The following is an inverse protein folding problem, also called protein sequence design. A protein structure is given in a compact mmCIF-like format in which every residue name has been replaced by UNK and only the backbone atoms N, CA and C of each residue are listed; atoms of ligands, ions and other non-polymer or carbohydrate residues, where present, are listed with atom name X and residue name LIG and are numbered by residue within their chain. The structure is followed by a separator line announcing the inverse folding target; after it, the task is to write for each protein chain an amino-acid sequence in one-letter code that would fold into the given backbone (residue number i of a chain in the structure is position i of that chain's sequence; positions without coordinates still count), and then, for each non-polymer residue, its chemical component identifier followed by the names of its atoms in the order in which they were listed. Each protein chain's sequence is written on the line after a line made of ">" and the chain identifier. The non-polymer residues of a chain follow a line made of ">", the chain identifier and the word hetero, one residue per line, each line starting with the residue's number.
data_IF_233252471970
#
_entry.id   IF_233252471970
#
_cell.length_a   1.000
_cell.length_b   1.000
_cell.length_c   1.000
_cell.angle_alpha   90.00
_cell.angle_beta   90.00
_cell.angle_gamma   90.00
#
_symmetry.space_group_name_H-M   'P 1'
#
loop_
_entity.id
_entity.type
_entity.pdbx_description
1 polymer ?
#
# COMPACT_ATOMS: atom_id res chain seq x y z
N UNK A 1 -13.18 39.07 -8.85
CA UNK A 1 -13.38 37.72 -8.10
C UNK A 1 -12.80 37.97 -7.47
N UNK A 2 -13.60 36.84 -6.31
CA UNK A 2 -12.95 37.04 -4.87
C UNK A 2 -12.08 35.30 -4.92
N UNK A 3 -10.90 35.50 -4.55
CA UNK A 3 -10.00 34.41 -4.89
C UNK A 3 -10.77 33.48 -3.63
N UNK A 4 -11.57 32.69 -4.45
CA UNK A 4 -11.41 31.06 -3.43
C UNK A 4 -10.55 30.55 -2.74
N UNK A 5 -10.28 31.01 -1.63
CA UNK A 5 -9.39 29.86 -0.61
C UNK A 5 -9.65 28.08 -0.89
N UNK A 6 -8.70 27.44 -1.32
CA UNK A 6 -9.10 25.52 -1.27
C UNK A 6 -8.98 25.60 0.16
N UNK A 7 -9.80 25.34 1.12
CA UNK A 7 -10.17 24.87 2.10
C UNK A 7 -10.62 23.01 2.53
N UNK A 8 -9.81 22.36 3.35
CA UNK A 8 -9.96 20.87 3.71
C UNK A 8 -10.30 21.14 5.66
N UNK A 9 -11.39 20.44 5.36
CA UNK A 9 -11.53 19.96 6.74
C UNK A 9 -11.59 18.39 6.97
N UNK A 10 -11.49 18.17 8.43
CA UNK A 10 -11.43 17.08 8.65
C UNK A 10 -12.19 16.58 10.54
N UNK A 11 -12.89 16.08 10.07
CA UNK A 11 -14.43 15.74 11.19
C UNK A 11 -14.06 14.44 12.10
N UNK A 12 -14.38 14.14 13.38
CA UNK A 12 -14.70 13.00 13.89
C UNK A 12 -16.29 12.95 12.85
N UNK A 13 -16.53 11.78 12.83
CA UNK A 13 -17.55 11.35 12.11
C UNK A 13 -18.99 11.54 13.29
N UNK A 14 -18.77 11.83 14.66
CA UNK A 14 -19.51 11.86 15.48
C UNK A 14 -20.35 13.26 15.66
N UNK A 15 -19.73 14.38 14.55
CA UNK A 15 -19.70 15.89 14.63
C UNK A 15 -20.63 16.24 13.04
N UNK A 16 -21.88 15.38 13.52
CA UNK A 16 -22.97 15.28 12.39
C UNK A 16 -23.39 16.90 11.52
N UNK A 17 -24.09 17.25 12.76
CA UNK A 17 -24.94 18.43 12.29
C UNK A 17 -23.69 19.99 11.64
N UNK A 18 -22.08 19.67 12.09
CA UNK A 18 -21.09 20.20 11.74
C UNK A 18 -20.83 19.97 10.12
N UNK A 19 -21.04 18.46 10.07
CA UNK A 19 -20.51 18.15 8.37
C UNK A 19 -21.51 18.32 7.78
N UNK A 20 -23.14 18.49 8.08
CA UNK A 20 -23.99 18.87 7.28
C UNK A 20 -23.74 20.50 6.74
N UNK A 21 -23.46 21.20 7.83
CA UNK A 21 -23.56 22.74 7.80
C UNK A 21 -22.22 22.78 6.53
N UNK A 22 -21.27 22.26 6.71
CA UNK A 22 -20.10 22.44 6.05
C UNK A 22 -20.14 22.47 4.62
N UNK A 23 -21.03 21.04 4.37
CA UNK A 23 -21.47 20.18 3.35
C UNK A 23 -22.27 21.34 2.32
N UNK A 24 -23.52 21.87 2.86
CA UNK A 24 -23.97 22.88 2.26
C UNK A 24 -23.26 24.36 1.89
N UNK A 25 -22.06 24.49 2.35
CA UNK A 25 -21.41 25.50 2.27
C UNK A 25 -20.71 25.47 1.31
N UNK A 26 -19.94 23.80 1.29
CA UNK A 26 -18.98 23.43 -0.29
C UNK A 26 -20.07 23.27 -1.23
N UNK A 27 -21.18 23.14 -1.10
CA UNK A 27 -22.11 22.93 -2.56
C UNK A 27 -22.26 24.74 -2.88
N UNK A 28 -22.87 25.40 -2.10
CA UNK A 28 -22.79 26.69 -2.63
C UNK A 28 -20.99 27.20 -3.19
N UNK A 29 -20.66 27.13 -2.96
CA UNK A 29 -19.21 27.44 -3.15
C UNK A 29 -18.58 26.76 -4.30
N UNK A 30 -19.37 25.42 -4.85
CA UNK A 30 -18.71 24.62 -5.60
C UNK A 30 -19.74 25.70 -6.91
N UNK A 31 -20.83 25.92 -6.90
CA UNK A 31 -21.63 26.22 -8.08
C UNK A 31 -20.72 27.03 -8.73
N UNK A 32 -21.34 26.33 -10.44
CA UNK A 32 -20.82 27.59 -11.26
C UNK A 32 -19.07 26.86 -11.40
N UNK A 33 -18.16 26.11 -10.87
CA UNK A 33 -17.13 25.65 -10.98
C UNK A 33 -17.02 24.58 -11.63
N UNK A 34 -16.10 24.43 -12.89
CA UNK A 34 -16.17 23.46 -13.74
C UNK A 34 -15.24 22.53 -13.23
N UNK A 35 -15.52 21.04 -14.05
CA UNK A 35 -14.96 20.11 -13.31
C UNK A 35 -13.80 20.02 -13.38
N UNK A 36 -12.72 20.77 -14.59
CA UNK A 36 -11.46 21.13 -14.80
C UNK A 36 -10.90 21.60 -13.20
N UNK A 37 -11.27 22.16 -12.67
CA UNK A 37 -11.21 22.69 -11.21
C UNK A 37 -11.56 21.62 -10.04
N UNK A 38 -10.73 21.88 -9.11
CA UNK A 38 -11.01 21.19 -7.85
C UNK A 38 -11.96 22.08 -7.02
N UNK A 39 -12.88 21.09 -6.14
CA UNK A 39 -14.01 21.94 -5.31
C UNK A 39 -13.22 22.35 -4.65
N UNK A 40 -13.60 24.27 -4.23
CA UNK A 40 -12.63 25.17 -3.55
C UNK A 40 -12.82 24.30 -1.68
N UNK A 41 -13.82 23.55 -1.80
CA UNK A 41 -14.19 23.17 -0.09
C UNK A 41 -14.02 21.68 -0.03
N UNK A 42 -13.47 20.61 0.71
CA UNK A 42 -13.85 19.59 0.92
C UNK A 42 -13.62 19.11 2.31
N UNK A 43 -14.41 18.14 2.50
CA UNK A 43 -14.59 17.50 3.71
C UNK A 43 -14.67 16.27 3.83
N UNK A 44 -13.74 15.81 5.04
CA UNK A 44 -14.22 14.44 5.86
C UNK A 44 -14.28 13.96 6.61
N UNK A 45 -15.11 12.77 7.02
CA UNK A 45 -15.32 12.37 8.28
C UNK A 45 -14.34 11.09 8.71
N UNK A 46 -14.34 11.14 9.86
CA UNK A 46 -13.66 9.64 10.43
C UNK A 46 -14.20 9.04 11.77
N UNK A 47 -14.64 7.65 10.90
CA UNK A 47 -14.77 6.97 12.20
C UNK A 47 -14.17 6.89 13.74
N UNK A 48 -14.71 6.75 14.76
CA UNK A 48 -14.50 5.90 16.43
C UNK A 48 -13.08 6.89 16.56
N UNK A 49 -13.49 8.65 16.13
CA UNK A 49 -12.54 9.24 16.66
C UNK A 49 -12.95 10.32 17.31
N UNK A 50 -12.44 10.47 18.51
CA UNK A 50 -13.35 11.85 19.64
C UNK A 50 -13.42 13.19 18.50
N UNK A 51 -14.50 14.19 18.95
CA UNK A 51 -14.22 15.67 18.39
C UNK A 51 -13.70 16.38 19.20
N UNK A 52 -13.72 16.16 20.65
CA UNK A 52 -12.76 16.91 21.88
C UNK A 52 -11.82 16.13 22.35
N UNK A 53 -10.49 16.28 22.87
CA UNK A 53 -9.59 16.79 21.65
C UNK A 53 -9.87 16.87 20.29
N UNK A 54 -9.45 17.14 19.20
CA UNK A 54 -10.03 16.86 18.06
C UNK A 54 -8.54 15.65 17.80
N UNK A 55 -9.11 15.06 16.94
CA UNK A 55 -8.31 13.61 16.78
C UNK A 55 -6.99 14.11 16.10
N UNK A 56 -6.42 15.39 15.48
CA UNK A 56 -5.12 15.15 15.15
C UNK A 56 -4.22 15.78 16.02
N UNK A 57 -4.73 16.33 17.19
CA UNK A 57 -4.15 16.74 18.59
C UNK A 57 -4.29 15.41 19.24
N UNK A 58 -4.76 14.20 19.54
CA UNK A 58 -4.31 12.79 20.44
C UNK A 58 -3.14 12.31 19.65
N UNK A 59 -3.23 12.36 18.18
CA UNK A 59 -1.98 11.00 17.85
C UNK A 59 -0.75 11.62 17.73
N UNK A 60 -0.44 12.59 17.98
CA UNK A 60 0.98 13.48 17.40
C UNK A 60 1.46 13.83 16.19
N UNK A 61 2.39 14.04 16.04
CA UNK A 61 2.98 14.03 14.72
C UNK A 61 3.64 13.16 14.21
N UNK A 62 3.40 12.10 13.01
CA UNK A 62 3.71 11.22 12.31
C UNK A 62 5.17 10.90 12.77
N UNK A 63 6.64 11.86 12.86
CA UNK A 63 7.69 11.17 13.04
C UNK A 63 8.24 10.87 14.73
N UNK A 64 6.96 11.33 15.75
CA UNK A 64 7.08 10.82 17.23
C UNK A 64 6.71 9.29 17.22
N UNK A 65 5.74 8.93 16.45
CA UNK A 65 5.55 7.46 16.36
C UNK A 65 6.93 6.83 15.91
N UNK A 66 7.77 7.13 14.89
CA UNK A 66 9.04 6.58 14.15
C UNK A 66 9.81 6.64 15.02
N UNK A 67 10.03 7.47 15.61
CA UNK A 67 10.67 7.78 16.66
C UNK A 67 11.15 6.59 17.98
N UNK A 68 9.93 6.11 18.13
CA UNK A 68 9.57 5.08 19.35
C UNK A 68 8.76 6.38 20.69
N UNK A 69 9.08 7.34 20.54
CA UNK A 69 8.41 8.30 21.45
C UNK A 69 6.74 8.29 21.74
N UNK A 70 6.14 7.27 20.93
CA UNK A 70 5.00 6.69 21.29
C UNK A 70 5.00 5.61 21.07
N UNK A 71 4.90 4.57 21.91
CA UNK A 71 4.42 3.37 22.40
C UNK A 71 3.79 2.29 21.59
N UNK A 72 2.14 3.18 21.68
CA UNK A 72 0.97 2.53 20.90
C UNK A 72 -0.06 3.82 20.41
N UNK A 73 -0.39 3.78 19.28
CA UNK A 73 -1.40 4.45 18.89
C UNK A 73 -3.17 3.47 18.97
N UNK A 74 -4.14 4.12 18.80
CA UNK A 74 -5.18 3.44 18.68
C UNK A 74 -5.60 3.25 17.32
N UNK A 75 -5.53 2.02 17.05
CA UNK A 75 -6.14 1.94 15.42
C UNK A 75 -6.81 2.92 14.43
N UNK A 76 -8.14 3.08 15.26
CA UNK A 76 -8.86 4.09 14.87
C UNK A 76 -8.32 5.99 14.36
N UNK A 77 -7.74 5.93 15.55
CA UNK A 77 -6.80 7.01 15.90
C UNK A 77 -5.78 7.73 14.67
N UNK A 78 -5.06 6.39 14.45
CA UNK A 78 -3.91 6.22 13.14
C UNK A 78 -4.99 6.40 12.06
N UNK A 79 -5.45 5.62 12.13
CA UNK A 79 -6.31 5.64 10.95
C UNK A 79 -7.25 6.88 10.27
N UNK A 80 -7.25 7.57 11.17
CA UNK A 80 -7.57 8.80 10.69
C UNK A 80 -6.96 9.50 10.46
N UNK A 81 -5.51 10.09 11.56
CA UNK A 81 -4.51 10.51 11.42
C UNK A 81 -3.43 10.63 9.98
N UNK A 82 -3.55 8.95 9.37
CA UNK A 82 -2.52 8.85 8.53
C UNK A 82 -3.48 9.42 7.17
N UNK A 83 -4.47 9.00 7.26
CA UNK A 83 -6.05 9.58 5.80
C UNK A 83 -5.93 11.17 5.83
N UNK A 84 -6.11 11.72 6.81
CA UNK A 84 -6.26 12.94 7.34
C UNK A 84 -5.00 13.84 7.06
N UNK A 85 -3.86 13.59 7.32
CA UNK A 85 -2.74 13.89 6.61
C UNK A 85 -2.10 13.46 5.10
N UNK A 86 -2.71 12.36 4.28
CA UNK A 86 -2.38 12.60 3.25
C UNK A 86 -3.53 13.52 2.39
N UNK A 87 -4.38 14.00 2.77
CA UNK A 87 -5.58 15.05 2.22
C UNK A 87 -4.74 16.16 2.28
N UNK A 88 -4.36 16.32 3.51
CA UNK A 88 -4.06 17.87 3.80
C UNK A 88 -2.58 18.00 2.73
N UNK A 89 -1.97 17.05 2.49
CA UNK A 89 -0.82 16.76 2.17
C UNK A 89 -1.03 16.85 -0.09
N UNK A 90 -2.67 16.59 0.12
CA UNK A 90 -2.84 16.61 -1.43
C UNK A 90 -3.27 17.72 -1.82
N UNK A 91 -3.89 19.01 -0.57
CA UNK A 91 -4.16 19.89 -1.03
C UNK A 91 -3.06 20.98 -1.23
N UNK A 92 -2.41 20.89 0.00
CA UNK A 92 -0.92 22.09 0.05
C UNK A 92 0.08 21.81 -1.25
N UNK A 93 0.40 20.41 -2.23
CA UNK A 93 1.31 20.04 -2.80
C UNK A 93 0.59 20.61 -4.18
N UNK A 94 -0.77 20.33 -4.31
CA UNK A 94 -1.54 20.92 -5.21
C UNK A 94 -1.59 22.62 -5.14
N UNK A 95 -1.79 23.10 -4.51
CA UNK A 95 -1.77 24.90 -4.14
C UNK A 95 -0.18 25.52 -4.24
N UNK A 96 0.89 25.34 -3.35
CA UNK A 96 1.74 25.56 -3.01
C UNK A 96 3.49 24.39 -3.36
N UNK A 97 2.81 23.27 -3.80
CA UNK A 97 3.97 22.39 -4.10
C UNK A 97 4.57 21.95 -2.53
N UNK A 98 5.99 21.43 -3.06
CA UNK A 98 6.77 20.70 -4.10
C UNK A 98 5.71 19.85 -4.97
N UNK A 99 6.03 19.57 -6.18
CA UNK A 99 5.54 18.07 -6.53
C UNK A 99 7.11 17.50 -7.39
N UNK A 100 7.14 16.23 -6.43
CA UNK A 100 7.92 15.17 -6.54
C UNK A 100 8.19 14.06 -7.92
N UNK A 101 8.91 14.24 -8.62
CA UNK A 101 8.76 12.78 -9.83
C UNK A 101 8.66 11.08 -9.55
N UNK A 102 7.97 11.15 -8.46
CA UNK A 102 7.22 10.04 -7.33
C UNK A 102 8.31 9.03 -8.07
N UNK A 103 7.64 8.64 -9.93
CA UNK A 103 7.79 7.27 -10.09
C UNK A 103 9.09 6.85 -10.61
N UNK A 104 9.80 8.20 -11.26
CA UNK A 104 11.35 8.32 -11.21
C UNK A 104 12.31 7.73 -9.79
N UNK A 105 11.76 8.42 -8.68
CA UNK A 105 12.48 8.14 -7.47
C UNK A 105 11.91 6.32 -7.06
N UNK A 106 10.77 5.79 -7.11
CA UNK A 106 10.48 4.25 -7.37
C UNK A 106 11.38 3.69 -8.10
N UNK A 107 11.28 4.11 -9.49
CA UNK A 107 11.77 3.07 -10.08
C UNK A 107 13.55 3.19 -10.18
N UNK A 108 14.07 4.19 -9.80
CA UNK A 108 15.50 4.26 -9.28
C UNK A 108 15.57 3.59 -8.08
N UNK A 109 15.02 3.53 -6.93
CA UNK A 109 14.90 2.59 -6.19
C UNK A 109 14.80 1.16 -6.47
N UNK A 110 13.94 0.21 -7.10
CA UNK A 110 14.07 -0.62 -7.63
C UNK A 110 15.14 -1.40 -8.72
N UNK A 111 15.42 0.00 -9.31
CA UNK A 111 16.61 -0.54 -10.15
C UNK A 111 17.75 -0.99 -8.89
N UNK A 112 18.14 -0.13 -8.10
CA UNK A 112 19.06 -0.69 -7.14
C UNK A 112 18.96 -1.56 -6.47
N UNK A 113 17.49 -2.61 -5.87
CA UNK A 113 17.23 -3.37 -5.06
C UNK A 113 17.21 -4.72 -6.33
N UNK A 114 17.18 -4.85 -7.54
CA UNK A 114 16.80 -6.22 -8.66
C UNK A 114 17.93 -6.16 -9.55
N UNK A 115 17.91 -4.58 -10.07
CA UNK A 115 19.00 -4.48 -11.47
C UNK A 115 20.56 -4.54 -10.81
N UNK A 116 21.30 -3.59 -10.22
CA UNK A 116 22.33 -3.36 -9.80
C UNK A 116 22.95 -4.81 -8.23
N UNK A 117 21.53 -4.81 -7.69
CA UNK A 117 21.48 -5.26 -6.49
C UNK A 117 22.69 -4.90 -4.98
N UNK A 118 22.82 -3.28 -5.46
CA UNK A 118 23.40 -2.92 -4.36
C UNK A 118 22.56 -2.11 -3.05
N UNK A 119 22.83 -2.42 -2.04
CA UNK A 119 22.19 -2.41 -0.85
C UNK A 119 22.59 -1.30 -0.70
N UNK A 120 23.85 -0.57 -0.57
CA UNK A 120 24.54 1.26 -0.24
C UNK A 120 24.06 1.43 -0.85
N UNK A 121 23.40 1.55 -2.27
CA UNK A 121 23.08 2.63 -3.19
C UNK A 121 21.38 2.66 -2.96
N UNK A 122 20.86 1.52 -2.63
CA UNK A 122 19.26 1.31 -2.01
C UNK A 122 18.94 2.15 -0.85
N UNK A 123 19.72 1.90 0.52
CA UNK A 123 19.87 2.56 1.20
C UNK A 123 19.81 4.15 1.41
N UNK A 124 20.80 4.32 0.29
CA UNK A 124 21.03 6.10 -0.21
C UNK A 124 20.01 6.78 -0.57
N UNK A 125 18.46 6.17 -1.14
CA UNK A 125 17.50 6.32 -1.50
C UNK A 125 16.70 6.79 -0.45
N UNK A 126 17.04 5.91 0.73
CA UNK A 126 15.58 5.74 1.98
C UNK A 126 16.05 7.40 2.42
N UNK A 127 15.30 7.73 3.76
CA UNK A 127 14.96 8.92 4.26
C UNK A 127 16.01 8.28 6.10
N UNK A 128 16.34 9.03 7.08
CA UNK A 128 16.57 8.58 7.85
C UNK A 128 15.86 7.55 9.38
N UNK A 129 14.68 7.47 8.78
CA UNK A 129 14.11 6.67 9.85
C UNK A 129 13.09 5.74 8.84
N UNK A 130 13.76 4.82 7.67
CA UNK A 130 13.23 4.31 6.73
C UNK A 130 12.28 2.74 7.26
N UNK A 131 11.12 2.43 6.94
CA UNK A 131 11.05 0.93 7.36
C UNK A 131 10.38 -0.25 5.68
N UNK A 132 10.34 -1.59 6.19
CA UNK A 132 9.72 -2.16 5.49
C UNK A 132 8.96 -3.50 5.83
N UNK A 133 8.10 -3.39 5.35
CA UNK A 133 7.14 -5.08 5.88
C UNK A 133 6.50 -5.41 5.13
N UNK A 134 7.24 -6.31 4.80
CA UNK A 134 6.81 -7.82 4.11
C UNK A 134 5.86 -8.73 4.87
N UNK A 135 4.41 -8.22 4.64
CA UNK A 135 2.93 -8.30 5.88
C UNK A 135 2.81 -9.82 5.92
N UNK A 136 2.79 -10.53 5.08
CA UNK A 136 2.36 -12.37 5.36
C UNK A 136 3.59 -12.89 5.79
N UNK A 137 4.79 -12.25 5.71
CA UNK A 137 5.96 -12.80 6.94
C UNK A 137 6.59 -12.44 7.68
N UNK A 138 6.17 -11.20 7.90
CA UNK A 138 6.19 -10.08 8.94
C UNK A 138 7.97 -10.01 8.58
N UNK A 139 8.67 -9.91 8.01
CA UNK A 139 10.40 -9.70 7.32
C UNK A 139 9.91 -8.17 7.13
N UNK A 140 11.36 -7.97 6.82
CA UNK A 140 11.33 -6.10 7.11
C UNK A 140 12.70 -5.61 7.71
N UNK A 141 12.59 -4.67 7.96
CA UNK A 141 13.34 -4.28 9.09
C UNK A 141 13.02 -2.13 9.79
N UNK A 142 13.19 -1.46 10.82
CA UNK A 142 13.19 -0.81 10.97
C UNK A 142 14.11 0.08 10.99
N UNK A 143 13.94 1.09 10.99
CA UNK A 143 15.15 2.54 10.94
C UNK A 143 16.04 2.04 10.18
N UNK A 144 16.81 2.89 9.74
CA UNK A 144 17.98 2.88 9.04
C UNK A 144 19.19 1.55 8.94
N UNK A 145 19.64 1.45 10.47
CA UNK A 145 20.66 0.11 11.05
C UNK A 145 20.24 -1.04 10.45
N UNK A 146 18.92 -1.36 10.93
CA UNK A 146 17.98 -2.27 10.95
C UNK A 146 18.01 -3.01 9.30
N UNK A 147 17.11 -1.69 8.63
CA UNK A 147 17.07 -2.21 7.16
C UNK A 147 18.32 -2.14 6.12
N UNK A 148 19.48 -1.47 6.81
CA UNK A 148 20.53 -1.48 5.93
C UNK A 148 20.57 -3.08 6.41
N UNK A 149 20.76 -3.87 7.38
CA UNK A 149 20.91 -5.46 7.69
C UNK A 149 20.38 -6.31 6.55
N UNK A 150 18.86 -6.00 7.27
CA UNK A 150 17.86 -6.91 6.00
C UNK A 150 18.28 -6.97 4.65
N UNK A 151 18.50 -5.25 3.91
CA UNK A 151 18.83 -5.29 2.22
C UNK A 151 19.86 -5.74 1.89
N UNK A 152 21.22 -5.91 2.92
CA UNK A 152 22.24 -6.57 2.57
C UNK A 152 22.42 -8.15 2.71
N UNK A 153 22.00 -8.58 3.53
CA UNK A 153 21.98 -10.00 4.07
C UNK A 153 20.64 -10.65 3.66
N UNK A 154 19.36 -10.14 3.17
CA UNK A 154 18.24 -11.23 3.51
C UNK A 154 17.55 -10.57 2.10
N UNK A 155 17.55 -9.85 1.79
CA UNK A 155 16.92 -9.25 0.25
C UNK A 155 17.64 -8.86 -1.46
N UNK A 156 18.35 -7.98 -0.98
CA UNK A 156 19.32 -7.45 -2.39
C UNK A 156 20.22 -8.51 -2.66
N UNK A 157 21.18 -9.49 -1.82
CA UNK A 157 21.74 -9.96 -2.41
C UNK A 157 21.41 -11.20 -3.45
N UNK A 158 22.82 -11.11 -4.23
CA UNK A 158 22.66 -12.06 -5.53
C UNK A 158 21.87 -13.41 -5.43
N UNK A 159 22.17 -14.05 -4.35
CA UNK A 159 21.61 -15.45 -4.03
C UNK A 159 20.17 -15.75 -3.71
N UNK A 160 19.78 -15.04 -2.92
CA UNK A 160 18.81 -14.47 -2.22
C UNK A 160 17.11 -14.67 -3.30
N UNK A 161 17.65 -13.86 -3.83
CA UNK A 161 16.60 -13.53 -5.05
C UNK A 161 16.53 -14.08 -6.35
N UNK A 162 15.84 -15.42 -6.36
CA UNK A 162 15.93 -16.62 -7.85
C UNK A 162 16.90 -15.44 -9.14
N UNK A 163 17.53 -16.22 -9.73
CA UNK A 163 17.88 -15.42 -11.05
C UNK A 163 16.95 -15.49 -12.17
N UNK A 164 16.41 -16.41 -12.35
CA UNK A 164 14.82 -15.95 -13.25
C UNK A 164 13.79 -15.03 -12.61
N UNK A 165 13.91 -14.18 -11.43
CA UNK A 165 12.67 -13.91 -11.09
C UNK A 165 12.26 -12.57 -11.95
N UNK A 166 11.70 -12.20 -12.10
CA UNK A 166 10.46 -11.52 -12.65
C UNK A 166 9.13 -10.55 -11.88
N UNK A 167 9.61 -9.42 -12.44
CA UNK A 167 8.16 -8.56 -11.92
C UNK A 167 7.82 -8.01 -13.25
N UNK A 168 6.28 -8.22 -13.37
CA UNK A 168 5.50 -7.55 -13.85
C UNK A 168 4.59 -6.75 -13.81
N UNK A 169 4.48 -5.61 -13.86
CA UNK A 169 4.00 -4.34 -13.05
C UNK A 169 2.42 -4.40 -13.61
N UNK A 170 1.65 -4.54 -13.01
CA UNK A 170 0.00 -5.03 -13.86
C UNK A 170 -0.63 -3.43 -13.69
N UNK A 171 -0.53 -2.45 -12.58
CA UNK A 171 -0.95 -0.90 -12.06
C UNK A 171 0.05 -0.52 -11.58
N UNK A 172 -0.04 0.58 -11.16
CA UNK A 172 0.65 1.61 -10.76
C UNK A 172 -0.59 2.70 -10.29
N UNK A 173 -0.40 3.08 -9.09
CA UNK A 173 -1.04 4.35 -8.68
C UNK A 173 -0.19 5.32 -7.61
N UNK A 174 -0.04 6.90 -8.12
CA UNK A 174 0.86 8.23 -7.91
C UNK A 174 -0.47 8.71 -6.92
N UNK A 175 -0.53 8.55 -5.80
CA UNK A 175 -0.85 9.54 -5.02
C UNK A 175 -0.37 10.65 -4.47
N UNK A 176 -0.65 11.45 -3.60
CA UNK A 176 0.19 12.89 -2.87
C UNK A 176 1.06 12.40 -2.04
N UNK A 177 1.71 11.37 -1.66
CA UNK A 177 2.40 10.68 -0.72
C UNK A 177 2.92 9.45 -0.93
N UNK A 178 2.97 8.43 -2.13
CA UNK A 178 3.19 7.01 -1.95
C UNK A 178 2.69 6.96 -3.98
N UNK A 179 3.94 5.82 -4.16
CA UNK A 179 3.13 4.64 -5.29
C UNK A 179 2.92 3.65 -4.70
N UNK A 180 1.84 2.90 -5.34
CA UNK A 180 1.29 1.65 -5.19
C UNK A 180 1.07 1.01 -6.55
N UNK A 181 1.89 -0.06 -6.11
CA UNK A 181 2.13 -1.03 -7.12
C UNK A 181 1.41 -2.13 -7.31
N UNK A 182 0.33 -2.54 -8.57
CA UNK A 182 0.23 -4.18 -8.33
C UNK A 182 0.89 -4.78 -9.50
N UNK A 183 1.73 -6.23 -8.44
CA UNK A 183 2.16 -6.93 -9.32
C UNK A 183 2.31 -8.20 -9.68
N UNK A 184 2.79 -8.75 -10.95
CA UNK A 184 3.41 -10.64 -10.70
C UNK A 184 4.64 -10.52 -10.25
N UNK A 185 4.71 -11.32 -9.22
CA UNK A 185 5.93 -11.80 -8.98
C UNK A 185 6.32 -13.23 -9.13
N UNK A 186 7.16 -13.67 -10.36
CA UNK A 186 7.47 -14.84 -10.96
C UNK A 186 8.64 -15.45 -10.75
N UNK A 187 9.28 -16.58 -10.46
CA UNK A 187 10.41 -16.94 -10.39
C UNK A 187 10.26 -18.79 -10.31
N UNK A 188 11.10 -19.71 -10.65
CA UNK A 188 11.81 -20.79 -10.12
C UNK A 188 11.99 -20.79 -8.78
N UNK A 189 11.94 -21.56 -7.87
CA UNK A 189 11.93 -21.53 -5.83
C UNK A 189 13.22 -22.31 -6.28
N UNK A 190 14.59 -21.82 -6.74
CA UNK A 190 15.69 -22.49 -6.67
C UNK A 190 16.59 -21.83 -5.65
N UNK A 191 16.36 -20.93 -4.90
CA UNK A 191 16.96 -20.42 -3.69
C UNK A 191 16.00 -20.30 -2.82
N UNK A 192 16.81 -19.99 -1.39
CA UNK A 192 15.94 -19.67 -0.08
C UNK A 192 15.33 -18.37 0.06
N UNK A 193 14.63 -17.94 -0.04
CA UNK A 193 13.71 -16.69 -0.52
C UNK A 193 13.43 -15.74 0.74
N UNK A 194 14.69 -15.56 1.69
CA UNK A 194 14.24 -15.16 3.01
C UNK A 194 13.56 -14.22 3.17
N UNK A 195 13.38 -13.30 2.64
CA UNK A 195 12.16 -11.96 2.67
C UNK A 195 10.54 -12.69 2.42
N UNK A 196 10.60 -13.73 2.05
CA UNK A 196 9.56 -14.56 1.03
C UNK A 196 9.21 -16.09 1.74
N UNK A 197 9.63 -16.23 1.87
CA UNK A 197 9.58 -17.68 2.52
C UNK A 197 10.84 -18.00 3.46
N UNK A 198 11.11 -17.61 4.16
CA UNK A 198 12.00 -17.69 5.46
C UNK A 198 12.27 -19.19 6.11
N UNK A 199 13.20 -19.97 5.93
CA UNK A 199 13.81 -21.27 6.32
C UNK A 199 12.75 -22.24 5.10
N UNK A 200 12.84 -22.03 3.76
CA UNK A 200 12.46 -23.30 3.59
C UNK A 200 13.26 -23.00 2.21
N UNK A 201 13.27 -24.10 2.18
CA UNK A 201 14.62 -24.83 1.43
C UNK A 201 14.09 -24.98 -0.20
N UNK A 202 15.18 -24.44 -1.12
CA UNK A 202 14.67 -24.77 -2.58
C UNK A 202 13.65 -25.86 -3.14
N UNK A 203 12.57 -25.78 -3.43
CA UNK A 203 11.79 -26.99 -3.62
C UNK A 203 11.76 -27.01 -5.40
N UNK A 204 12.17 -26.37 -6.16
CA UNK A 204 12.59 -26.27 -7.62
C UNK A 204 10.84 -26.31 -8.78
N UNK A 205 10.20 -25.38 -7.52
CA UNK A 205 8.66 -25.56 -8.35
C UNK A 205 8.91 -24.08 -8.92
N UNK A 206 7.81 -23.67 -10.17
CA UNK A 206 7.37 -22.53 -10.66
C UNK A 206 6.35 -21.75 -9.24
N UNK A 207 6.92 -20.44 -9.09
CA UNK A 207 5.78 -19.63 -8.57
C UNK A 207 5.48 -18.49 -9.37
N UNK A 208 4.07 -18.23 -9.09
CA UNK A 208 3.76 -16.91 -9.70
C UNK A 208 2.98 -16.48 -8.87
N UNK A 209 2.44 -15.17 -8.14
CA UNK A 209 2.04 -14.46 -7.26
C UNK A 209 1.85 -13.27 -7.39
N UNK A 210 0.03 -12.67 -7.61
CA UNK A 210 -0.20 -11.19 -7.35
C UNK A 210 0.50 -11.12 -6.01
N UNK A 211 1.31 -9.66 -6.09
CA UNK A 211 1.56 -8.68 -4.73
C UNK A 211 1.51 -7.39 -5.18
N UNK A 212 1.04 -6.30 -3.86
CA UNK A 212 0.71 -5.04 -3.88
C UNK A 212 2.07 -4.61 -2.75
N UNK A 213 2.61 -3.90 -3.84
CA UNK A 213 3.45 -2.59 -2.72
C UNK A 213 3.10 -1.63 -2.59
N UNK A 214 2.89 -1.14 -1.32
CA UNK A 214 2.42 0.52 -0.73
C UNK A 214 3.85 1.41 -0.69
N UNK A 215 4.27 2.15 -1.36
CA UNK A 215 5.20 2.67 -0.97
C UNK A 215 5.32 4.17 -0.64
N UNK A 216 5.52 4.72 0.53
CA UNK A 216 5.17 6.00 0.93
C UNK A 216 6.38 6.88 1.08
N UNK A 217 6.14 8.25 0.29
CA UNK A 217 7.39 9.32 0.44
C UNK A 217 7.04 10.56 1.43
N UNK A 218 6.90 9.66 2.76
CA UNK A 218 6.94 10.50 3.94
C UNK A 218 8.31 10.80 5.01
N UNK A 219 9.14 11.87 5.45
CA UNK A 219 9.82 11.70 6.51
C UNK A 219 10.34 10.41 6.68
N UNK A 220 9.72 9.20 6.95
CA UNK A 220 9.69 8.05 6.83
C UNK A 220 9.43 7.63 5.81
N UNK A 221 9.99 6.52 4.87
CA UNK A 221 9.52 6.25 4.48
C UNK A 221 9.42 4.86 4.44
N UNK A 222 7.94 4.32 3.91
CA UNK A 222 7.01 2.87 4.60
C UNK A 222 7.04 2.32 3.24
N UNK A 223 7.49 1.44 3.13
CA UNK A 223 7.03 -0.02 2.08
C UNK A 223 5.63 -0.89 2.97
N UNK A 224 5.08 -1.25 2.24
CA UNK A 224 4.07 -2.80 2.92
C UNK A 224 4.12 -3.24 1.45
N UNK A 225 4.50 -4.45 1.51
CA UNK A 225 4.12 -5.23 0.89
C UNK A 225 3.01 -6.28 0.92
N UNK A 226 2.41 -6.55 0.08
CA UNK A 226 0.93 -7.58 0.64
C UNK A 226 1.21 -8.67 -0.58
N UNK A 227 0.85 -10.08 0.13
CA UNK A 227 0.58 -11.10 -0.71
C UNK A 227 0.03 -11.81 0.01
N UNK A 228 -0.74 -13.55 -0.86
CA UNK A 228 -1.59 -14.25 -0.60
C UNK A 228 -0.38 -15.46 -0.36
N UNK A 229 -0.22 -15.60 0.99
CA UNK A 229 1.33 -16.50 1.59
C UNK A 229 0.21 -17.87 1.23
N UNK A 230 -0.88 -18.35 1.25
CA UNK A 230 -1.27 -19.33 1.43
C UNK A 230 -1.15 -20.29 0.14
N UNK A 231 -1.67 -19.19 -1.31
CA UNK A 231 -1.38 -19.55 -2.25
C UNK A 231 0.31 -19.71 -2.92
N UNK A 232 1.07 -19.24 -2.04
CA UNK A 232 2.71 -19.72 -2.35
C UNK A 232 3.00 -21.11 -1.43
N UNK A 233 2.12 -21.28 -0.46
CA UNK A 233 2.48 -22.77 0.16
C UNK A 233 2.15 -23.76 -1.23
N UNK A 234 0.72 -23.62 -1.65
CA UNK A 234 0.19 -24.77 -2.12
C UNK A 234 0.75 -24.45 -3.47
N UNK A 235 1.47 -23.46 -4.07
CA UNK A 235 2.13 -23.66 -5.57
C UNK A 235 3.27 -24.60 -5.20
N UNK A 236 4.01 -24.52 -4.14
CA UNK A 236 5.46 -24.80 -3.75
C UNK A 236 5.08 -26.52 -3.21
N UNK A 237 3.84 -26.87 -2.68
CA UNK A 237 3.62 -28.10 -1.94
C UNK A 237 3.76 -28.44 -0.97
N UNK A 238 3.70 -27.18 0.00
CA UNK A 238 4.16 -27.18 1.45
C UNK A 238 2.57 -27.23 2.15
N UNK A 239 1.69 -26.45 1.43
CA UNK A 239 0.26 -26.69 1.68
C UNK A 239 -0.63 -27.61 0.72
N UNK A 240 -1.00 -28.87 1.07
CA UNK A 240 -2.55 -29.17 0.75
C UNK A 240 -3.76 -28.36 0.66
N UNK A 241 -4.03 -27.98 -0.30
CA UNK A 241 -5.24 -27.16 -0.64
C UNK A 241 -6.48 -27.99 -0.09
N UNK A 242 -6.64 -28.88 0.02
CA UNK A 242 -7.63 -30.06 0.54
C UNK A 242 -9.44 -29.07 -0.02
N UNK A 243 -9.59 -28.65 0.99
CA UNK A 243 -11.23 -28.10 1.49
C UNK A 243 -10.85 -26.55 1.53
N UNK A 244 -9.83 -25.79 1.74
CA UNK A 244 -9.61 -24.72 1.92
C UNK A 244 -9.93 -23.79 0.53
N UNK A 245 -10.49 -22.53 0.84
CA UNK A 245 -10.90 -21.77 -0.40
C UNK A 245 -9.26 -20.98 -1.20
N UNK A 246 -8.20 -21.84 -1.45
CA UNK A 246 -7.16 -21.24 -2.17
C UNK A 246 -7.42 -21.37 -3.77
N UNK A 247 -7.04 -20.59 -4.13
CA UNK A 247 -6.65 -20.75 -5.37
C UNK A 247 -5.46 -21.08 -6.59
N UNK A 248 -4.16 -20.89 -5.73
CA UNK A 248 -2.98 -21.30 -6.25
C UNK A 248 -2.58 -20.10 -7.14
N UNK A 249 -2.26 -20.65 -8.41
CA UNK A 249 -1.46 -19.90 -9.24
C UNK A 249 -2.88 -19.21 -10.10
N UNK A 250 -4.07 -19.46 -9.56
CA UNK A 250 -4.75 -18.95 -10.74
C UNK A 250 -5.36 -17.91 -10.45
N UNK A 251 -4.67 -17.16 -8.56
CA UNK A 251 -5.12 -16.06 -8.50
C UNK A 251 -4.20 -14.75 -9.05
N UNK A 252 -2.83 -15.60 -9.38
CA UNK A 252 -2.35 -14.19 -10.29
C UNK A 252 -2.30 -14.22 -11.62
N UNK A 253 -2.82 -15.50 -12.10
CA UNK A 253 -3.62 -15.48 -13.51
C UNK A 253 -4.81 -14.50 -13.83
N UNK A 254 -5.39 -14.77 -12.64
CA UNK A 254 -6.52 -13.87 -12.56
C UNK A 254 -6.63 -12.23 -12.26
N UNK A 255 -6.06 -11.85 -11.91
CA UNK A 255 -4.81 -10.69 -11.81
C UNK A 255 -4.37 -10.14 -13.27
N UNK A 256 -4.18 -11.14 -13.95
CA UNK A 256 -3.36 -10.51 -15.80
C UNK A 256 -4.32 -10.64 -16.41
N UNK A 257 -5.33 -11.65 -16.68
CA UNK A 257 -6.41 -12.04 -17.53
C UNK A 257 -7.96 -11.62 -16.87
N UNK A 258 -8.66 -10.81 -16.52
CA UNK A 258 -9.93 -10.78 -15.42
C UNK A 258 -10.64 -11.09 -16.68
N UNK A 259 -10.74 -11.37 -17.87
CA UNK A 259 -11.67 -11.75 -18.59
C UNK A 259 -11.60 -12.87 -18.87
N UNK A 260 -10.26 -13.43 -19.90
CA UNK A 260 -10.40 -15.07 -19.70
C UNK A 260 -10.02 -16.01 -18.67
N UNK A 261 -10.06 -15.51 -17.29
CA UNK A 261 -9.94 -16.83 -16.25
C UNK A 261 -11.38 -16.39 -16.11
N UNK A 262 -12.28 -17.80 -15.52
CA UNK A 262 -13.32 -17.67 -14.99
C UNK A 262 -13.37 -17.38 -13.15
N UNK A 263 -14.49 -16.39 -13.18
CA UNK A 263 -15.05 -16.20 -11.95
C UNK A 263 -15.79 -17.38 -11.27
N UNK A 264 -15.78 -17.65 -9.88
CA UNK A 264 -16.37 -17.99 -8.98
C UNK A 264 -16.58 -19.63 -9.26
N UNK A 265 -14.90 -19.80 -9.38
CA UNK A 265 -14.80 -21.46 -9.30
C UNK A 265 -14.63 -22.11 -8.15
N UNK A 266 -14.38 -21.23 -6.63
CA UNK A 266 -14.47 -21.50 -5.71
C UNK A 266 -15.71 -21.45 -4.51
N UNK A 267 -16.80 -20.53 -5.17
CA UNK A 267 -17.69 -20.48 -5.41
C UNK A 267 -19.21 -21.58 -4.90
N UNK A 268 -18.94 -22.08 -3.99
CA UNK A 268 -19.33 -23.47 -4.15
C UNK A 268 -21.23 -23.32 -4.44
N UNK A 269 -22.01 -22.51 -3.90
CA UNK A 269 -23.60 -21.96 -3.92
C UNK A 269 -23.50 -21.40 -5.04
N UNK A 270 -22.52 -20.77 -6.81
CA UNK A 270 -22.53 -20.05 -7.40
C UNK A 270 -23.80 -20.77 -8.86
N UNK A 271 -23.82 -21.92 -8.70
CA UNK A 271 -24.85 -22.80 -9.33
C UNK A 271 -26.21 -22.78 -8.77
N UNK A 272 -26.35 -22.13 -7.69
CA UNK A 272 -27.69 -21.95 -7.19
C UNK A 272 -28.66 -21.27 -7.73
N UNK A 273 -27.63 -19.85 -8.08
CA UNK A 273 -28.53 -18.70 -8.88
C UNK A 273 -27.96 -18.76 -10.28
N UNK A 274 -27.77 -19.71 -10.85
CA UNK A 274 -28.46 -20.17 -12.13
C UNK A 274 -29.46 -20.33 -12.84
N UNK A 275 -29.94 -19.15 -13.83
CA UNK A 275 -31.50 -19.00 -13.86
C UNK A 275 -32.30 -17.90 -13.23
N UNK A 276 -31.91 -17.79 -12.07
CA UNK A 276 -32.83 -16.89 -11.43
C UNK A 276 -32.62 -15.33 -12.15
N UNK A 277 -33.89 -14.89 -11.64
CA UNK A 277 -33.57 -13.35 -12.34
C UNK A 277 -32.85 -12.42 -11.18
N UNK A 278 -32.18 -11.57 -12.16
CA UNK A 278 -30.77 -10.43 -11.70
C UNK A 278 -31.37 -9.04 -11.63
N UNK A 279 -32.58 -9.05 -12.42
CA UNK A 279 -33.48 -7.38 -12.28
C UNK A 279 -34.19 -7.02 -11.11
#
# INVERSE_FOLDING_TARGET
>A
MKSICSTIFHLSAKQEALHASLQESAEQKAEGIPTSRHPPVTIHTYPFVSASPPFPFEAGPPIDHASGKVSSIAPYLRSANNLSYTRTLALLRRELGPHFPFEKLWERHTYFEFAERDAPKTMATMVSTPYVNHVPTMTGGVGFQDLARFYKYHFVRENITPPDTELITISRTIGADRVIDEMIFKCTHTTEIDYFLPGIKPTGKPLEIALVGVVAFRGDKLTFDYWDQASVLVQLGLLEPGNLPVAGVDVARKVVDPFGQPSNRLLTRWKESEGLPVD
#
